data_IF_957083526557
#
_entry.id   IF_957083526557
#
_cell.length_a   1.000
_cell.length_b   1.000
_cell.length_c   1.000
_cell.angle_alpha   90.00
_cell.angle_beta   90.00
_cell.angle_gamma   90.00
#
_symmetry.space_group_name_H-M   'P 1'
#
loop_
_entity.id
_entity.type
_entity.pdbx_description
1 polymer ?
#
# COMPACT_ATOMS: atom_id res chain seq x y z
N UNK A 1 -11.01 25.17 -19.25
CA UNK A 1 -11.68 24.06 -18.12
C UNK A 1 -10.41 24.37 -17.28
N UNK A 2 -10.97 25.04 -16.44
CA UNK A 2 -10.16 24.82 -15.22
C UNK A 2 -11.05 24.52 -13.83
N UNK A 3 -10.03 23.31 -12.94
CA UNK A 3 -10.70 22.65 -11.80
C UNK A 3 -10.37 23.31 -10.66
N UNK A 4 -12.12 22.79 -10.00
CA UNK A 4 -12.66 23.90 -8.21
C UNK A 4 -11.39 23.28 -7.64
N UNK A 5 -11.15 23.77 -6.96
CA UNK A 5 -10.04 23.72 -5.31
C UNK A 5 -10.03 22.13 -4.86
N UNK A 6 -11.30 21.48 -4.92
CA UNK A 6 -11.78 20.77 -4.21
C UNK A 6 -10.88 19.32 -5.60
N UNK A 7 -11.88 19.16 -6.74
CA UNK A 7 -10.75 18.52 -7.54
C UNK A 7 -9.87 18.84 -7.67
N UNK A 8 -8.96 19.47 -7.53
CA UNK A 8 -7.21 19.88 -7.87
C UNK A 8 -6.67 19.04 -6.23
N UNK A 9 -7.33 19.27 -5.40
CA UNK A 9 -6.98 18.43 -3.95
C UNK A 9 -7.11 16.96 -4.00
N UNK A 10 -8.66 16.29 -4.62
CA UNK A 10 -8.06 15.47 -5.26
C UNK A 10 -7.57 14.31 -6.33
N UNK A 11 -6.83 14.93 -7.46
CA UNK A 11 -6.08 14.56 -8.33
C UNK A 11 -4.47 14.56 -7.29
N UNK A 12 -4.35 15.66 -6.99
CA UNK A 12 -3.39 15.48 -5.86
C UNK A 12 -2.80 14.32 -5.02
N UNK A 13 -4.02 14.50 -4.62
CA UNK A 13 -4.15 13.49 -3.62
C UNK A 13 -4.21 12.15 -3.84
N UNK A 14 -5.25 11.61 -5.10
CA UNK A 14 -4.76 10.51 -6.22
C UNK A 14 -3.16 10.35 -6.58
N UNK A 15 -2.59 11.44 -6.78
CA UNK A 15 -1.22 11.03 -7.77
C UNK A 15 -0.46 10.99 -6.58
N UNK A 16 -0.44 11.39 -5.42
CA UNK A 16 0.46 10.95 -4.18
C UNK A 16 0.24 9.44 -3.49
N UNK A 17 -1.09 9.00 -3.83
CA UNK A 17 -1.55 7.77 -3.62
C UNK A 17 -0.65 6.60 -4.29
N UNK A 18 -0.72 7.10 -6.08
CA UNK A 18 -0.89 6.10 -7.47
C UNK A 18 1.01 6.25 -6.94
N UNK A 19 1.70 6.94 -7.11
CA UNK A 19 3.12 7.26 -7.38
C UNK A 19 3.90 7.13 -6.08
N UNK A 20 3.48 8.23 -4.69
CA UNK A 20 4.79 8.35 -3.66
C UNK A 20 4.27 7.08 -2.35
N UNK A 21 3.29 7.18 -2.17
CA UNK A 21 2.52 5.64 -1.49
C UNK A 21 3.32 4.69 -2.18
N UNK A 22 2.41 3.96 -3.53
CA UNK A 22 2.83 2.89 -4.13
C UNK A 22 4.17 2.72 -4.02
N UNK A 23 5.27 3.69 -4.01
CA UNK A 23 6.98 3.62 -3.98
C UNK A 23 7.55 2.71 -2.86
N UNK A 24 6.67 3.58 -2.18
CA UNK A 24 7.61 3.66 -0.59
C UNK A 24 6.79 2.45 0.56
N UNK A 25 5.99 2.01 -0.31
CA UNK A 25 4.71 0.58 0.15
C UNK A 25 6.02 -0.67 -0.20
N UNK A 26 6.02 -0.10 -1.84
CA UNK A 26 7.04 -1.59 -2.55
C UNK A 26 8.16 -1.35 -1.96
N UNK A 27 9.26 -0.82 -1.76
CA UNK A 27 10.42 -0.88 -1.39
C UNK A 27 10.61 -1.75 0.34
N UNK A 28 9.25 -0.99 0.81
CA UNK A 28 9.19 -1.99 2.22
C UNK A 28 9.04 -3.49 1.64
N UNK A 29 8.37 -3.85 1.04
CA UNK A 29 7.83 -4.86 0.76
C UNK A 29 8.89 -6.05 0.08
N UNK A 30 9.36 -5.20 -0.79
CA UNK A 30 11.05 -5.56 -1.24
C UNK A 30 12.28 -6.22 -0.53
N UNK A 31 11.73 -4.84 0.76
CA UNK A 31 12.99 -6.06 2.04
C UNK A 31 12.38 -6.98 2.68
N UNK A 32 11.00 -7.05 2.96
CA UNK A 32 10.48 -8.44 3.79
C UNK A 32 10.61 -9.05 2.66
N UNK A 33 9.80 -9.42 1.74
CA UNK A 33 9.66 -10.33 0.71
C UNK A 33 10.66 -10.34 -0.32
N UNK A 34 12.37 -10.61 -0.92
CA UNK A 34 12.86 -10.26 -1.55
C UNK A 34 12.51 -10.92 -3.48
N UNK A 35 12.76 -10.05 -4.02
CA UNK A 35 12.41 -10.17 -5.36
C UNK A 35 13.03 -11.62 -5.79
N UNK A 36 13.88 -12.23 -5.65
CA UNK A 36 14.60 -13.54 -5.39
C UNK A 36 14.16 -14.81 -4.96
N UNK A 37 13.16 -14.50 -3.89
CA UNK A 37 12.23 -15.49 -3.18
C UNK A 37 10.78 -15.45 -3.18
N UNK A 38 10.23 -14.41 -3.99
CA UNK A 38 9.16 -13.83 -3.74
C UNK A 38 8.21 -14.81 -4.33
N UNK A 39 8.52 -15.75 -5.62
CA UNK A 39 8.10 -16.90 -6.31
C UNK A 39 7.71 -18.04 -5.12
N UNK A 40 8.55 -18.06 -4.97
CA UNK A 40 8.61 -19.72 -3.65
C UNK A 40 7.50 -19.57 -2.49
N UNK A 41 7.85 -17.98 -2.31
CA UNK A 41 6.67 -17.82 -0.76
C UNK A 41 5.04 -17.52 -1.52
N UNK A 42 4.84 -17.24 -2.70
CA UNK A 42 3.63 -16.66 -3.47
C UNK A 42 3.53 -18.50 -3.61
N UNK A 43 3.61 -19.31 -4.11
CA UNK A 43 3.52 -20.74 -3.98
C UNK A 43 2.85 -21.72 -3.19
N UNK A 44 4.06 -21.18 -1.62
CA UNK A 44 3.74 -21.90 -0.17
C UNK A 44 2.39 -20.92 0.34
N UNK A 45 1.88 -19.92 -0.08
CA UNK A 45 0.93 -18.93 0.60
C UNK A 45 -0.23 -19.04 -0.37
N UNK A 46 0.05 -20.33 -1.13
CA UNK A 46 -1.40 -19.75 -2.55
C UNK A 46 -2.45 -20.34 -1.96
N UNK A 47 -2.12 -21.55 -1.35
CA UNK A 47 -3.93 -21.46 -0.50
C UNK A 47 -4.63 -20.43 0.26
N UNK A 48 -3.58 -19.84 1.18
CA UNK A 48 -4.20 -19.00 1.50
C UNK A 48 -4.58 -17.95 0.63
N UNK A 49 -4.13 -17.02 -0.19
CA UNK A 49 -3.71 -16.09 -0.83
C UNK A 49 -5.14 -16.59 -2.24
N UNK A 50 -5.35 -17.60 -2.86
CA UNK A 50 -6.19 -17.67 -3.15
C UNK A 50 -8.04 -17.97 -2.82
N UNK A 51 -7.69 -18.15 -1.40
CA UNK A 51 -9.00 -17.93 -0.65
C UNK A 51 -9.45 -16.47 0.14
N UNK A 52 -9.07 -15.89 -0.40
CA UNK A 52 -9.22 -14.33 0.15
C UNK A 52 -10.69 -14.41 -0.59
N UNK A 53 -11.00 -13.41 0.10
CA UNK A 53 -12.37 -13.32 -0.81
C UNK A 53 -12.64 -11.76 -1.43
N UNK A 54 -11.50 -10.96 -1.10
CA UNK A 54 -11.50 -9.96 -1.94
C UNK A 54 -9.52 -9.26 -3.20
N UNK A 55 -9.55 -11.22 -3.41
CA UNK A 55 -8.44 -11.02 -4.28
C UNK A 55 -9.58 -11.32 -5.52
N UNK A 56 -8.95 -10.58 -6.50
CA UNK A 56 -9.79 -10.50 -7.68
C UNK A 56 -9.16 -11.57 -9.09
N UNK A 57 -9.59 -12.20 -9.90
CA UNK A 57 -8.47 -13.20 -10.41
C UNK A 57 -7.75 -12.27 -11.62
N UNK A 58 -7.79 -11.02 -11.75
CA UNK A 58 -6.74 -9.84 -12.06
C UNK A 58 -5.60 -10.19 -11.33
N UNK A 59 -5.61 -10.14 -10.30
CA UNK A 59 -4.47 -9.72 -8.99
C UNK A 59 -4.12 -11.17 -8.87
N UNK A 60 -4.40 -12.07 -8.91
CA UNK A 60 -4.03 -13.54 -9.12
C UNK A 60 -3.38 -14.16 -10.44
N UNK A 61 -3.57 -13.14 -10.94
CA UNK A 61 -2.69 -13.56 -12.58
C UNK A 61 -1.53 -12.66 -12.32
N UNK A 62 -1.26 -11.54 -11.76
CA UNK A 62 -0.17 -10.78 -11.16
C UNK A 62 0.96 -11.79 -10.62
N UNK A 63 0.27 -12.25 -9.75
CA UNK A 63 0.75 -13.21 -8.39
C UNK A 63 1.13 -14.46 -9.36
N UNK A 64 0.58 -14.81 -9.97
CA UNK A 64 0.99 -16.53 -10.49
C UNK A 64 0.60 -16.30 -12.26
N UNK A 65 1.96 -15.82 -13.04
CA UNK A 65 1.68 -15.59 -14.56
C UNK A 65 2.01 -16.43 -14.96
N UNK A 66 2.07 -16.82 -15.94
CA UNK A 66 2.06 -18.02 -17.29
C UNK A 66 3.53 -18.15 -17.14
N UNK A 67 3.89 -19.90 -17.19
CA UNK A 67 5.09 -20.38 -17.20
C UNK A 67 6.17 -19.64 -17.88
N UNK A 68 7.25 -19.24 -17.25
CA UNK A 68 8.12 -19.07 -18.26
C UNK A 68 8.31 -17.33 -17.76
N UNK A 69 6.96 -16.79 -17.14
CA UNK A 69 7.03 -15.43 -16.36
C UNK A 69 7.33 -15.78 -15.18
N UNK A 70 8.76 -14.22 -14.56
CA UNK A 70 9.12 -14.13 -13.54
C UNK A 70 8.14 -13.00 -12.69
N UNK A 71 6.91 -13.25 -11.28
CA UNK A 71 6.48 -12.36 -10.37
C UNK A 71 6.98 -11.69 -10.05
N UNK A 72 6.67 -10.31 -10.12
CA UNK A 72 7.89 -9.18 -9.46
C UNK A 72 7.11 -8.08 -8.67
N UNK A 73 7.12 -7.22 -7.88
CA UNK A 73 6.64 -6.50 -7.38
C UNK A 73 5.99 -5.13 -8.03
N UNK A 74 6.77 -5.00 -9.44
CA UNK A 74 6.67 -3.86 -10.30
C UNK A 74 5.15 -3.82 -10.47
N UNK A 75 4.73 -4.74 -11.05
CA UNK A 75 3.15 -4.58 -11.44
C UNK A 75 2.23 -4.93 -10.01
N UNK A 76 2.68 -4.50 -8.84
CA UNK A 76 1.76 -4.52 -7.73
C UNK A 76 1.50 -2.85 -7.35
N UNK A 77 0.12 -2.95 -7.20
CA UNK A 77 -0.83 -1.48 -6.34
C UNK A 77 -0.65 -2.06 -4.90
N UNK A 78 -0.52 -0.53 -4.32
CA UNK A 78 -0.97 -0.29 -3.20
C UNK A 78 -1.71 -1.32 -2.01
N UNK A 79 -2.81 -1.93 -3.26
CA UNK A 79 -4.24 -2.67 -2.34
C UNK A 79 -3.41 -4.12 -1.95
N UNK A 80 -2.96 -4.16 -3.44
CA UNK A 80 -2.41 -5.74 -3.28
C UNK A 80 -0.98 -5.60 -2.41
N UNK A 81 0.11 -5.05 -2.20
CA UNK A 81 0.87 -4.95 -1.73
C UNK A 81 0.85 -5.25 -0.35
N UNK A 82 -0.34 -4.25 -0.14
CA UNK A 82 -0.51 -4.42 1.41
C UNK A 82 -1.58 -5.47 2.04
N UNK A 83 -2.13 -6.24 0.78
CA UNK A 83 -3.05 -7.32 1.16
C UNK A 83 -1.25 -8.38 1.28
N UNK A 84 -0.47 -9.13 0.64
CA UNK A 84 0.35 -9.45 0.72
C UNK A 84 1.37 -9.77 2.14
N UNK A 85 1.37 -8.21 2.44
CA UNK A 85 2.47 -8.04 3.86
C UNK A 85 1.67 -8.21 4.95
N UNK A 86 0.17 -8.72 5.04
CA UNK A 86 -0.73 -9.56 5.90
C UNK A 86 -1.18 -10.80 6.00
N UNK A 87 -0.79 -11.47 4.94
CA UNK A 87 -1.14 -12.67 4.36
C UNK A 87 -0.13 -13.92 3.95
N UNK A 88 1.13 -13.15 3.38
CA UNK A 88 2.45 -14.15 3.45
C UNK A 88 2.50 -14.17 4.86
N UNK A 89 3.77 -15.08 5.24
CA UNK A 89 4.45 -15.39 6.59
C UNK A 89 4.47 -13.68 7.06
N UNK A 90 3.63 -13.70 7.98
CA UNK A 90 3.69 -12.06 8.56
C UNK A 90 4.78 -11.37 9.33
N UNK A 91 5.14 -10.37 8.93
CA UNK A 91 6.40 -9.59 9.49
C UNK A 91 6.12 -8.83 10.12
N UNK A 92 4.48 -8.34 9.95
CA UNK A 92 4.00 -7.32 11.10
C UNK A 92 2.76 -7.50 11.68
N UNK A 93 2.66 -7.26 12.58
CA UNK A 93 1.38 -7.22 13.69
C UNK A 93 0.07 -6.47 13.27
N UNK A 94 -0.79 -7.17 12.84
CA UNK A 94 -2.15 -6.19 13.03
C UNK A 94 -2.23 -5.09 14.26
N UNK A 95 -2.67 -3.81 13.26
CA UNK A 95 -3.12 -2.87 14.53
C UNK A 95 -4.06 -3.31 15.34
N UNK A 96 -4.11 -2.40 16.35
CA UNK A 96 -5.21 -2.84 17.20
C UNK A 96 -6.34 -2.28 16.73
N UNK A 97 -6.84 -1.90 16.08
CA UNK A 97 -7.83 -1.32 14.73
C UNK A 97 -8.07 -2.59 14.36
N UNK A 98 -7.15 -3.27 13.37
CA UNK A 98 -7.32 -3.96 12.07
C UNK A 98 -7.02 -3.52 11.11
N UNK A 99 -6.90 -4.08 10.57
CA UNK A 99 -6.00 -3.38 8.90
C UNK A 99 -7.08 -2.61 8.08
N UNK A 100 -8.39 -2.82 8.20
CA UNK A 100 -9.78 -2.19 7.38
C UNK A 100 -10.25 -1.02 7.88
N UNK A 101 -9.54 -0.39 9.42
CA UNK A 101 -10.32 0.72 10.10
C UNK A 101 -9.12 1.71 10.18
N UNK A 102 -9.24 2.77 10.75
CA UNK A 102 -8.79 4.19 10.30
C UNK A 102 -7.53 3.74 11.52
N UNK A 103 -6.11 3.45 12.10
CA UNK A 103 -5.26 3.76 12.79
C UNK A 103 -5.65 4.44 13.43
N UNK A 104 -5.00 4.65 14.88
CA UNK A 104 -5.18 5.70 15.66
C UNK A 104 -4.24 6.89 15.61
N UNK A 105 -3.78 7.60 15.57
CA UNK A 105 -3.09 8.57 14.85
C UNK A 105 -1.46 8.60 15.45
N UNK A 106 -1.62 8.29 17.02
CA UNK A 106 -0.37 8.08 17.91
C UNK A 106 0.09 6.63 17.45
N UNK A 107 -0.74 5.67 16.81
CA UNK A 107 0.02 4.55 16.80
C UNK A 107 1.00 4.94 15.32
N UNK A 108 2.63 4.02 15.26
CA UNK A 108 3.68 4.48 14.68
C UNK A 108 3.92 3.01 14.14
N UNK A 109 3.89 1.71 14.38
CA UNK A 109 3.76 0.31 14.07
C UNK A 109 3.84 0.92 12.61
N UNK A 110 4.33 -0.26 11.81
CA UNK A 110 4.24 -0.33 10.73
C UNK A 110 3.20 -0.80 10.28
N UNK A 111 2.55 -1.93 10.64
CA UNK A 111 1.00 -2.48 10.49
C UNK A 111 0.15 -0.81 10.48
N UNK A 112 0.37 -0.24 11.24
CA UNK A 112 -0.43 0.68 11.58
C UNK A 112 -0.82 1.76 10.82
N UNK A 113 0.95 2.16 10.15
CA UNK A 113 1.52 2.75 8.92
C UNK A 113 0.69 2.28 7.63
N UNK A 114 0.50 0.73 7.66
CA UNK A 114 0.31 0.21 5.88
C UNK A 114 -1.40 0.61 5.89
N UNK A 115 -1.68 0.27 7.21
CA UNK A 115 -3.60 0.20 7.41
C UNK A 115 -3.98 1.60 6.72
N UNK A 116 -3.05 2.78 7.44
CA UNK A 116 -3.64 4.39 7.45
C UNK A 116 -3.54 4.51 5.78
N UNK A 117 -2.15 4.19 5.16
CA UNK A 117 -2.42 4.46 3.92
C UNK A 117 -3.53 3.84 2.92
N UNK A 118 -3.43 2.73 3.21
CA UNK A 118 -4.60 1.66 2.33
C UNK A 118 -6.28 2.08 2.83
N UNK A 119 -6.17 2.81 3.78
CA UNK A 119 -7.42 3.35 4.34
C UNK A 119 -7.94 4.88 3.37
N UNK A 120 -6.86 5.54 3.55
CA UNK A 120 -7.17 7.20 2.74
C UNK A 120 -7.56 6.82 1.47
N UNK A 121 -6.12 5.70 0.82
CA UNK A 121 -6.82 5.61 -0.94
C UNK A 121 -8.09 4.77 -1.28
N UNK A 122 -8.46 3.73 -0.03
CA UNK A 122 -9.94 3.52 -0.14
C UNK A 122 -10.71 4.64 -0.23
N UNK A 123 -10.57 5.60 1.30
CA UNK A 123 -11.96 6.82 1.06
C UNK A 123 -11.55 7.72 -0.09
N UNK A 124 -10.54 7.94 -0.90
CA UNK A 124 -10.45 8.78 -1.82
C UNK A 124 -10.98 8.15 -3.03
N UNK A 125 -10.56 6.84 -3.48
CA UNK A 125 -11.22 6.26 -4.28
C UNK A 125 -12.71 6.13 -4.39
N UNK A 126 -13.11 5.77 -3.37
CA UNK A 126 -14.80 5.76 -2.89
C UNK A 126 -15.31 7.26 -3.33
N UNK A 127 -14.55 7.93 -3.14
CA UNK A 127 -15.60 9.61 -3.65
C UNK A 127 -16.16 9.39 -4.99
N UNK A 128 -17.45 9.59 -4.88
CA UNK A 128 -18.52 9.38 -5.76
C UNK A 128 -18.33 10.50 -7.39
N UNK A 129 -17.48 11.84 -6.26
CA UNK A 129 -17.45 12.82 -7.79
C UNK A 129 -16.09 13.45 -7.70
N UNK A 130 -15.08 13.09 -7.44
CA UNK A 130 -13.69 13.04 -7.85
C UNK A 130 -13.11 14.52 -7.39
N UNK A 131 -13.92 14.70 -5.90
CA UNK A 131 -13.97 16.19 -5.16
C UNK A 131 -13.24 15.54 -3.79
N UNK A 132 -12.39 16.47 -3.27
CA UNK A 132 -12.01 16.30 -1.99
C UNK A 132 -12.17 17.83 -1.30
N UNK A 133 -12.68 17.88 -0.18
CA UNK A 133 -12.66 19.21 0.61
C UNK A 133 -11.15 19.39 1.09
N UNK A 134 -11.14 20.99 1.36
CA UNK A 134 -9.71 21.59 1.62
C UNK A 134 -9.05 20.78 3.18
N UNK A 135 -10.30 20.12 4.19
CA UNK A 135 -10.70 19.88 5.30
C UNK A 135 -9.80 18.34 5.37
N UNK A 136 -10.46 17.72 4.39
CA UNK A 136 -10.27 16.21 4.31
C UNK A 136 -8.51 16.15 3.63
N UNK A 137 -8.76 17.16 2.79
CA UNK A 137 -6.77 16.83 2.22
C UNK A 137 -6.26 17.17 3.12
N UNK A 138 -5.84 18.75 3.69
CA UNK A 138 -5.61 18.58 4.84
C UNK A 138 -4.93 17.71 5.74
N UNK A 139 -5.87 17.40 6.12
CA UNK A 139 -6.04 15.99 7.15
C UNK A 139 -5.44 15.00 6.85
N UNK A 140 -5.55 14.17 5.51
CA UNK A 140 -5.66 13.08 4.93
C UNK A 140 -3.24 13.15 4.36
N UNK A 141 -3.19 14.20 4.32
CA UNK A 141 -2.19 14.51 3.36
C UNK A 141 -1.16 14.74 4.59
N UNK A 142 -1.30 15.79 5.92
CA UNK A 142 -1.00 15.55 7.02
C UNK A 142 -0.65 13.91 7.79
N UNK A 143 -1.93 13.20 8.07
CA UNK A 143 -1.49 11.75 7.88
C UNK A 143 -0.77 11.34 7.63
N UNK A 144 -0.84 11.63 6.28
CA UNK A 144 0.41 10.59 5.60
C UNK A 144 1.52 10.97 5.18
N UNK A 145 2.17 12.31 5.38
CA UNK A 145 3.27 12.78 5.44
C UNK A 145 3.68 12.59 6.88
N UNK A 146 3.42 12.36 7.86
CA UNK A 146 3.26 11.51 9.35
C UNK A 146 3.35 9.80 9.09
N UNK A 147 3.83 9.26 7.83
CA UNK A 147 3.49 7.85 8.34
C UNK A 147 5.22 7.83 7.95
N UNK A 148 5.91 6.58 9.25
CA UNK A 148 7.24 6.16 9.13
C UNK A 148 7.53 5.48 8.09
N UNK A 149 6.60 5.18 7.18
CA UNK A 149 7.09 4.20 5.72
C UNK A 149 7.57 5.36 4.81
N UNK A 150 7.50 6.43 4.54
CA UNK A 150 7.81 7.62 4.27
C UNK A 150 9.25 7.91 4.66
N UNK A 151 9.35 7.99 5.96
CA UNK A 151 11.11 8.29 6.37
C UNK A 151 12.16 7.48 6.67
N UNK A 152 11.67 6.15 6.91
CA UNK A 152 12.61 4.90 7.32
C UNK A 152 13.19 4.57 5.72
N UNK A 153 12.55 4.98 4.60
CA UNK A 153 12.99 4.48 3.11
C UNK A 153 13.59 5.99 2.12
N UNK A 154 13.84 6.62 2.76
CA UNK A 154 14.58 7.53 2.18
C UNK A 154 16.21 6.39 2.28
N UNK A 155 16.69 6.10 0.86
CA UNK A 155 18.00 5.23 0.98
C UNK A 155 18.88 5.34 2.06
N UNK A 156 18.98 4.04 2.40
CA UNK A 156 20.26 4.04 3.28
C UNK A 156 21.66 4.41 2.82
N UNK A 157 21.49 5.58 2.63
CA UNK A 157 22.48 6.39 2.13
C UNK A 157 23.57 6.49 3.26
N UNK A 158 24.56 5.52 3.58
CA UNK A 158 25.24 6.06 4.82
C UNK A 158 25.44 4.85 6.09
N UNK A 159 25.74 3.55 5.28
CA UNK A 159 25.95 2.54 6.15
C UNK A 159 26.74 1.33 5.54
N UNK A 160 28.09 2.03 5.06
CA UNK A 160 28.95 1.21 4.61
C UNK A 160 30.00 0.87 5.97
N UNK A 161 30.04 -0.20 6.06
CA UNK A 161 30.92 -1.37 6.55
C UNK A 161 31.27 -0.31 7.93
#
# INVERSE_FOLDING_TARGET
MSLTEEESNFFRFYFLNLKIATKAVRVYFDYVHPPAGLASELTKSSVTLKGLRFMTKLQLNILYPSPGQTVTSAEFDTTLIVCLLRNLPPRESAPVSGWDNLPHPNDNSTGADLARVKWYRNQSVHSKDGILSSTDFNQWWGDLEGVSIYTKMTPLQGRTM
#
